data_IF_756222014180
#
_entry.id   IF_756222014180
#
_cell.length_a   1.000
_cell.length_b   1.000
_cell.length_c   1.000
_cell.angle_alpha   90.00
_cell.angle_beta   90.00
_cell.angle_gamma   90.00
#
_symmetry.space_group_name_H-M   'P 1'
#
loop_
_entity.id
_entity.type
_entity.pdbx_description
1 polymer ?
#
# COMPACT_ATOMS: atom_id res chain seq x y z
N UNK A 1 0.24 -11.13 -5.79
CA UNK A 1 1.54 -10.59 -6.20
C UNK A 1 2.07 -11.34 -7.13
N UNK A 2 1.89 -10.95 -8.29
CA UNK A 2 2.88 -11.51 -9.47
C UNK A 2 2.47 -13.17 -9.18
N UNK A 3 0.97 -13.17 -9.21
CA UNK A 3 0.45 -14.75 -8.92
C UNK A 3 0.47 -15.60 -7.91
N UNK A 4 1.11 -14.71 -7.12
CA UNK A 4 1.15 -15.69 -5.68
C UNK A 4 0.68 -14.93 -4.26
N UNK A 5 0.19 -15.49 -3.21
CA UNK A 5 -0.11 -15.30 -1.48
C UNK A 5 1.14 -15.22 -0.95
N UNK A 6 1.22 -13.98 -0.43
CA UNK A 6 2.26 -13.76 0.56
C UNK A 6 2.54 -14.17 2.18
N UNK A 7 2.46 -14.40 2.78
CA UNK A 7 2.66 -14.02 4.33
C UNK A 7 3.53 -13.70 4.66
N UNK A 8 3.50 -12.61 5.78
CA UNK A 8 4.79 -12.04 6.20
C UNK A 8 5.07 -11.91 7.89
N UNK A 9 6.09 -11.83 8.39
CA UNK A 9 6.20 -12.02 10.15
C UNK A 9 7.97 -11.65 10.15
N UNK A 10 7.75 -10.44 11.08
CA UNK A 10 8.88 -10.33 11.40
C UNK A 10 9.83 -10.35 12.99
N UNK A 11 10.49 -11.07 13.18
CA UNK A 11 11.28 -10.89 15.03
C UNK A 11 12.31 -9.57 14.37
N UNK A 12 13.11 -9.27 15.57
CA UNK A 12 14.17 -7.91 15.89
C UNK A 12 15.36 -8.27 15.09
N UNK A 13 15.33 -9.48 13.93
CA UNK A 13 16.38 -9.70 13.04
C UNK A 13 16.08 -10.42 11.77
N UNK A 14 15.26 -10.77 11.61
CA UNK A 14 14.44 -11.65 10.38
C UNK A 14 13.30 -11.21 10.00
N UNK A 15 12.93 -11.09 8.63
CA UNK A 15 11.59 -11.15 7.92
C UNK A 15 11.48 -12.55 7.28
N UNK A 16 10.57 -13.08 7.57
CA UNK A 16 9.85 -14.49 7.59
C UNK A 16 9.02 -14.32 6.55
N UNK A 17 8.89 -15.00 5.58
CA UNK A 17 8.01 -15.11 4.98
C UNK A 17 7.22 -16.49 4.07
N UNK A 18 6.02 -17.00 3.78
CA UNK A 18 5.58 -18.26 3.33
C UNK A 18 5.02 -18.00 2.51
N UNK A 19 5.33 -18.50 1.16
CA UNK A 19 4.10 -18.54 -0.16
C UNK A 19 3.33 -19.35 -0.88
N UNK A 20 2.07 -18.88 -1.15
CA UNK A 20 1.21 -19.94 -1.51
C UNK A 20 0.99 -19.90 -3.17
N UNK A 21 1.54 -20.60 -3.82
CA UNK A 21 0.79 -20.76 -5.45
C UNK A 21 -0.47 -21.10 -5.65
N UNK A 22 -1.07 -20.92 -6.71
CA UNK A 22 -2.22 -21.44 -7.33
C UNK A 22 -2.12 -22.62 -7.50
N UNK A 23 -3.21 -23.94 -7.14
CA UNK A 23 -3.36 -24.89 -7.21
C UNK A 23 -3.27 -25.10 -8.67
N UNK A 24 -2.92 -25.34 -9.98
CA UNK A 24 -2.60 -25.76 -11.23
C UNK A 24 -3.44 -27.15 -11.46
N UNK A 25 -4.76 -26.54 -11.56
CA UNK A 25 -5.57 -27.90 -12.13
C UNK A 25 -4.98 -28.45 -13.59
N UNK A 26 -3.97 -29.02 -13.38
CA UNK A 26 -3.74 -29.88 -14.93
C UNK A 26 -5.13 -30.51 -15.42
N UNK A 27 -5.81 -30.90 -16.16
CA UNK A 27 -6.55 -31.93 -17.24
C UNK A 27 -6.41 -32.95 -16.58
N UNK A 28 -7.12 -33.29 -16.47
CA UNK A 28 -7.39 -35.25 -15.94
C UNK A 28 -7.28 -35.98 -17.44
N UNK A 29 -5.87 -36.20 -17.30
CA UNK A 29 -5.93 -37.34 -18.93
C UNK A 29 -4.86 -38.04 -17.89
N UNK A 30 -5.57 -39.54 -18.08
CA UNK A 30 -5.47 -40.87 -16.75
C UNK A 30 -3.32 -41.18 -16.97
N UNK A 31 -2.89 -41.67 -16.00
CA UNK A 31 -1.63 -41.47 -16.33
C UNK A 31 -0.48 -42.16 -16.71
N UNK A 32 0.19 -41.58 -17.34
CA UNK A 32 1.29 -42.11 -17.38
C UNK A 32 2.36 -41.79 -16.13
N UNK A 33 3.36 -42.94 -15.43
CA UNK A 33 4.26 -42.67 -14.72
C UNK A 33 4.81 -41.41 -14.29
N UNK A 34 4.87 -40.10 -14.46
CA UNK A 34 5.43 -38.79 -14.29
C UNK A 34 5.25 -38.92 -13.02
N UNK A 35 6.60 -38.77 -12.05
CA UNK A 35 6.39 -37.95 -10.87
C UNK A 35 5.56 -36.48 -11.15
N UNK A 36 4.67 -36.37 -9.72
CA UNK A 36 4.23 -34.96 -9.62
C UNK A 36 5.43 -34.06 -9.53
N UNK A 37 5.96 -33.16 -10.09
CA UNK A 37 6.73 -32.35 -10.20
C UNK A 37 6.08 -31.08 -9.62
N UNK A 38 6.20 -30.82 -8.28
CA UNK A 38 5.64 -29.40 -7.73
C UNK A 38 6.43 -28.44 -8.88
N UNK A 39 6.02 -28.19 -10.01
CA UNK A 39 6.08 -26.95 -10.68
C UNK A 39 6.83 -25.43 -10.23
N UNK A 40 7.27 -25.36 -8.72
CA UNK A 40 7.21 -23.94 -8.01
C UNK A 40 8.67 -24.39 -6.86
N UNK A 41 9.45 -25.14 -7.26
CA UNK A 41 10.65 -25.23 -6.41
C UNK A 41 11.58 -24.67 -6.92
N UNK A 42 11.94 -25.19 -8.57
CA UNK A 42 13.40 -25.33 -9.13
C UNK A 42 13.66 -23.78 -9.48
N UNK A 43 13.03 -22.93 -9.24
CA UNK A 43 12.65 -21.06 -9.87
C UNK A 43 12.13 -20.19 -9.01
N UNK A 44 11.89 -20.52 -7.23
CA UNK A 44 11.47 -19.75 -6.68
C UNK A 44 11.89 -18.22 -6.55
N UNK A 45 11.39 -17.43 -7.22
CA UNK A 45 11.91 -15.81 -7.42
C UNK A 45 11.49 -14.74 -6.18
N UNK A 46 10.93 -15.60 -5.36
CA UNK A 46 10.27 -15.01 -3.93
C UNK A 46 10.64 -13.91 -2.85
N UNK A 47 12.55 -14.82 -2.57
CA UNK A 47 13.11 -13.79 -2.08
C UNK A 47 13.55 -12.65 -2.78
N UNK A 48 13.81 -12.14 -3.97
CA UNK A 48 14.20 -11.58 -4.64
C UNK A 48 12.94 -10.69 -4.84
N UNK A 49 11.67 -11.02 -5.28
CA UNK A 49 10.87 -10.27 -5.38
C UNK A 49 10.52 -9.39 -4.00
N UNK A 50 10.69 -10.12 -2.95
CA UNK A 50 9.98 -9.64 -1.67
C UNK A 50 11.34 -8.20 -1.90
N UNK A 51 12.52 -8.86 -1.54
CA UNK A 51 13.74 -7.52 -1.51
C UNK A 51 13.57 -6.42 -2.11
N UNK A 52 12.81 -6.82 -3.46
CA UNK A 52 12.87 -5.48 -4.67
C UNK A 52 11.42 -4.62 -4.34
N UNK A 53 10.62 -5.65 -3.42
CA UNK A 53 9.12 -5.13 -3.35
C UNK A 53 9.28 -4.25 -1.79
N UNK A 54 9.72 -4.94 -0.98
CA UNK A 54 10.23 -3.78 0.50
C UNK A 54 11.38 -2.45 0.66
N UNK A 55 12.03 -3.05 -1.07
CA UNK A 55 12.80 -1.63 -0.92
C UNK A 55 14.02 -1.78 -0.27
N UNK A 56 14.62 -3.72 0.14
CA UNK A 56 15.65 -3.73 1.14
C UNK A 56 16.96 -3.54 0.68
N UNK A 57 17.38 -3.05 -0.50
CA UNK A 57 18.67 -2.83 -0.66
C UNK A 57 19.19 -1.17 -0.21
N UNK A 58 18.26 -0.28 -0.32
CA UNK A 58 19.21 0.69 0.58
C UNK A 58 19.35 0.62 2.18
N UNK A 59 20.11 1.16 2.54
CA UNK A 59 20.58 1.17 3.95
C UNK A 59 19.95 2.71 4.42
N UNK A 60 18.57 1.92 5.56
CA UNK A 60 18.07 2.86 6.11
C UNK A 60 18.46 3.95 7.04
N UNK A 61 19.24 2.96 8.06
CA UNK A 61 19.98 3.83 9.01
C UNK A 61 21.15 5.04 8.58
N UNK A 62 21.71 4.65 7.28
CA UNK A 62 22.18 6.00 6.85
C UNK A 62 21.39 6.92 6.29
N UNK A 63 20.05 6.51 5.27
CA UNK A 63 19.67 7.55 5.50
C UNK A 63 18.50 7.94 6.30
N UNK A 64 18.39 7.79 6.99
CA UNK A 64 18.04 8.11 8.33
C UNK A 64 18.79 9.35 9.40
N UNK A 65 19.96 9.09 9.39
CA UNK A 65 21.55 9.63 9.89
C UNK A 65 21.64 11.32 8.66
N UNK A 66 21.84 11.11 7.12
CA UNK A 66 21.47 12.26 6.45
C UNK A 66 20.65 12.89 6.36
N UNK A 67 19.72 12.36 6.67
CA UNK A 67 18.25 13.45 6.77
C UNK A 67 18.16 13.88 7.97
N UNK A 68 18.86 13.36 9.54
CA UNK A 68 18.56 14.17 10.28
C UNK A 68 19.93 15.03 10.25
N UNK A 69 21.23 15.09 9.66
CA UNK A 69 21.77 15.61 9.58
C UNK A 69 21.60 17.03 8.98
N UNK A 70 20.48 17.15 7.96
CA UNK A 70 20.18 18.18 7.43
C UNK A 70 19.08 18.95 7.75
N UNK A 71 17.99 18.26 8.84
CA UNK A 71 17.21 18.64 9.01
C UNK A 71 16.64 17.93 10.71
N UNK A 72 16.86 19.87 11.37
CA UNK A 72 16.44 19.50 12.59
C UNK A 72 14.93 18.93 13.00
N UNK A 73 13.64 19.14 12.20
CA UNK A 73 12.70 18.70 12.35
C UNK A 73 12.48 17.21 12.38
N UNK A 74 13.16 16.78 11.32
CA UNK A 74 13.23 15.24 11.08
C UNK A 74 14.16 14.51 11.95
N UNK A 75 15.26 14.79 12.31
CA UNK A 75 16.06 14.90 13.35
C UNK A 75 15.12 14.44 15.03
N UNK A 76 14.23 15.16 15.13
CA UNK A 76 13.29 15.33 16.14
C UNK A 76 12.20 14.17 16.27
N UNK A 77 11.67 14.54 15.16
CA UNK A 77 10.38 13.49 14.75
C UNK A 77 10.85 11.89 14.62
N UNK A 78 11.64 11.37 13.70
CA UNK A 78 12.22 10.04 13.03
C UNK A 78 12.58 9.21 13.92
N UNK A 79 13.13 9.18 15.23
CA UNK A 79 13.52 8.42 16.21
C UNK A 79 12.52 7.66 16.80
N UNK A 80 10.72 7.88 16.75
CA UNK A 80 9.84 7.54 17.33
C UNK A 80 9.18 6.48 16.15
N UNK A 81 9.46 6.72 14.80
CA UNK A 81 8.83 6.34 13.21
C UNK A 81 10.24 5.44 12.57
N UNK A 82 10.92 4.37 13.41
CA UNK A 82 12.33 3.69 12.96
C UNK A 82 11.55 2.67 12.18
N UNK A 83 12.26 2.52 10.72
CA UNK A 83 11.76 0.68 10.13
C UNK A 83 10.49 1.13 8.65
N UNK A 84 10.46 2.66 8.62
CA UNK A 84 9.11 3.16 7.41
C UNK A 84 10.24 3.00 5.77
N UNK A 85 10.14 2.05 5.65
CA UNK A 85 10.16 1.73 3.95
C UNK A 85 9.31 2.16 2.85
N UNK A 86 9.86 2.96 1.42
CA UNK A 86 9.09 2.73 0.48
C UNK A 86 8.89 1.72 -0.33
N UNK A 87 7.52 1.24 -0.22
CA UNK A 87 7.08 0.08 -1.30
C UNK A 87 7.40 0.32 -2.55
N UNK A 88 8.32 -0.49 -3.34
CA UNK A 88 8.39 -0.70 -5.21
C UNK A 88 7.06 -1.42 -5.91
N UNK A 89 5.87 -0.80 -5.77
CA UNK A 89 4.42 -1.63 -5.84
C UNK A 89 4.60 -1.70 -7.60
N UNK A 90 3.74 -2.59 -8.56
CA UNK A 90 3.64 -2.37 -9.55
C UNK A 90 2.85 -1.20 -10.16
N UNK A 91 3.57 -0.59 -10.92
CA UNK A 91 3.05 0.94 -11.25
C UNK A 91 1.30 1.16 -12.12
N UNK A 92 1.21 -0.19 -12.75
CA UNK A 92 -0.71 -0.08 -12.95
C UNK A 92 -1.24 -0.58 -11.95
N UNK A 93 -0.58 -1.05 -10.44
CA UNK A 93 -1.42 -0.78 -9.18
C UNK A 93 -1.50 0.17 -8.25
N UNK A 94 -0.46 0.41 -8.42
CA UNK A 94 0.07 1.79 -7.98
C UNK A 94 -0.96 2.96 -8.45
N UNK A 95 -0.50 2.81 -9.63
CA UNK A 95 -1.68 4.18 -10.30
C UNK A 95 -3.37 4.16 -10.33
N UNK A 96 -3.89 2.87 -10.21
CA UNK A 96 -5.16 2.15 -10.15
C UNK A 96 -5.70 2.85 -8.59
N UNK A 97 -4.71 2.20 -7.79
CA UNK A 97 -4.81 2.43 -6.12
C UNK A 97 -4.93 4.19 -5.88
N UNK A 98 -4.18 4.55 -6.16
CA UNK A 98 -3.61 6.39 -6.21
C UNK A 98 -5.50 7.17 -6.52
N UNK A 99 -5.87 6.58 -7.96
CA UNK A 99 -6.97 7.07 -8.52
C UNK A 99 -8.02 6.85 -7.53
N UNK A 100 -7.88 5.84 -6.53
CA UNK A 100 -9.18 5.19 -6.00
C UNK A 100 -8.74 6.60 -4.11
N UNK A 101 -7.96 6.81 -3.87
CA UNK A 101 -7.51 7.58 -3.06
C UNK A 101 -7.91 9.00 -3.24
N UNK A 102 -8.15 9.35 -4.13
CA UNK A 102 -8.61 11.28 -4.36
C UNK A 102 -10.09 11.27 -3.17
N UNK A 103 -9.60 12.29 -2.58
CA UNK A 103 -10.36 13.26 -1.69
C UNK A 103 -11.62 11.50 -1.16
N UNK A 104 -10.50 11.20 -0.39
CA UNK A 104 -11.13 9.21 0.21
C UNK A 104 -10.04 9.18 1.60
N UNK A 105 -10.98 8.11 2.18
CA UNK A 105 -10.15 7.23 3.30
C UNK A 105 -9.37 6.09 3.25
N UNK A 106 -8.62 6.09 3.59
CA UNK A 106 -7.87 4.63 3.96
C UNK A 106 -9.05 3.37 4.07
N UNK A 107 -9.54 3.63 4.57
CA UNK A 107 -10.80 2.33 5.10
C UNK A 107 -11.35 1.50 3.54
N UNK A 108 -12.36 3.11 3.33
CA UNK A 108 -12.77 2.78 1.74
C UNK A 108 -12.05 2.70 0.93
N UNK A 109 -10.45 3.05 0.50
CA UNK A 109 -9.71 2.85 -0.56
C UNK A 109 -9.63 1.36 -0.29
N UNK A 110 -9.00 0.48 0.71
CA UNK A 110 -9.31 -0.82 0.91
C UNK A 110 -9.83 -1.76 0.34
N UNK A 111 -11.29 -1.20 0.66
CA UNK A 111 -12.81 -2.21 0.52
C UNK A 111 -12.77 -1.61 -1.59
N UNK A 112 -12.40 -0.07 -2.09
CA UNK A 112 -12.72 -0.59 -3.61
C UNK A 112 -11.46 -1.19 -4.15
N UNK A 113 -10.10 -1.03 -3.70
CA UNK A 113 -9.26 -2.16 -4.08
C UNK A 113 -9.49 -3.27 -3.94
N UNK A 114 -10.12 -4.09 -2.79
CA UNK A 114 -10.49 -5.59 -2.65
C UNK A 114 -11.49 -5.78 -3.67
N UNK A 115 -12.84 -5.26 -3.89
CA UNK A 115 -13.55 -5.20 -4.74
C UNK A 115 -13.11 -5.19 -6.26
N UNK A 116 -12.29 -4.68 -6.25
CA UNK A 116 -11.14 -4.31 -8.08
C UNK A 116 -11.01 -5.88 -8.19
N UNK A 117 -10.48 -5.87 -7.27
CA UNK A 117 -9.51 -7.50 -7.25
C UNK A 117 -10.32 -8.88 -7.24
N UNK A 118 -11.65 -8.88 -6.61
CA UNK A 118 -12.27 -9.98 -6.36
C UNK A 118 -13.62 -9.95 -7.93
N UNK A 119 -13.96 -9.04 -8.77
CA UNK A 119 -14.70 -8.77 -9.65
C UNK A 119 -14.02 -8.77 -11.08
N UNK A 120 -12.47 -8.09 -11.18
CA UNK A 120 -11.75 -7.99 -12.46
C UNK A 120 -10.29 -8.95 -12.34
N UNK A 121 -9.72 -9.33 -10.63
CA UNK A 121 -8.36 -10.04 -11.00
C UNK A 121 -8.75 -11.63 -10.96
N UNK A 122 -7.32 -12.28 -11.38
CA UNK A 122 -7.57 -13.63 -11.51
C UNK A 122 -7.34 -14.20 -10.13
N UNK A 123 -8.53 -14.89 -10.12
CA UNK A 123 -8.18 -15.71 -8.79
C UNK A 123 -6.67 -16.86 -8.57
N UNK A 124 -6.27 -16.47 -7.44
CA UNK A 124 -4.62 -16.76 -7.11
C UNK A 124 -5.02 -17.76 -6.34
N UNK A 125 -6.20 -17.89 -5.38
CA UNK A 125 -5.90 -19.04 -4.33
C UNK A 125 -6.82 -18.39 -3.12
N UNK A 126 -6.84 -19.26 -2.23
CA UNK A 126 -7.63 -19.19 -0.94
C UNK A 126 -7.28 -19.16 0.16
N UNK A 127 -7.73 -18.18 1.44
CA UNK A 127 -6.67 -18.40 2.52
C UNK A 127 -7.91 -18.21 3.68
N UNK A 128 -8.01 -19.25 4.34
CA UNK A 128 -9.36 -19.51 5.21
C UNK A 128 -10.61 -19.38 4.76
N UNK A 129 -10.76 -20.57 3.22
CA UNK A 129 -11.45 -20.40 2.36
C UNK A 129 -12.44 -19.28 1.84
N UNK A 130 -11.43 -18.18 2.10
CA UNK A 130 -11.79 -16.88 1.29
C UNK A 130 -11.27 -16.53 0.19
N UNK A 131 -11.59 -16.55 -1.06
CA UNK A 131 -11.01 -16.22 -2.53
C UNK A 131 -10.25 -14.89 -2.55
N UNK A 132 -8.80 -15.26 -2.93
CA UNK A 132 -7.71 -14.06 -2.98
C UNK A 132 -7.16 -13.92 -4.75
N UNK A 133 -8.25 -13.01 -5.24
CA UNK A 133 -7.27 -12.30 -6.67
C UNK A 133 -6.33 -11.44 -6.58
N UNK A 134 -5.42 -11.56 -7.69
CA UNK A 134 -4.57 -10.61 -8.20
C UNK A 134 -5.05 -9.25 -8.91
N UNK A 135 -3.97 -8.46 -8.38
CA UNK A 135 -4.61 -7.07 -9.47
C UNK A 135 -5.16 -7.36 -10.63
N UNK A 136 -6.22 -6.95 -11.27
CA UNK A 136 -6.34 -7.15 -12.60
C UNK A 136 -5.66 -6.30 -13.95
N UNK A 137 -5.51 -6.78 -14.60
CA UNK A 137 -4.92 -6.38 -16.11
C UNK A 137 -5.20 -5.28 -16.17
N UNK A 138 -4.90 -3.87 -16.55
CA UNK A 138 -5.16 -3.25 -18.02
C UNK A 138 -6.40 -3.48 -18.62
N UNK A 139 -6.79 -4.01 -19.76
CA UNK A 139 -6.89 -4.83 -20.43
C UNK A 139 -8.41 -5.55 -20.18
N UNK A 140 -8.45 -5.85 -18.86
CA UNK A 140 -9.44 -6.76 -17.72
C UNK A 140 -10.57 -5.11 -17.85
N UNK A 141 -10.32 -4.41 -17.18
CA UNK A 141 -10.86 -3.02 -17.78
C UNK A 141 -11.72 -2.04 -18.55
N UNK A 142 -11.38 -2.39 -19.63
CA UNK A 142 -11.65 -1.96 -20.78
C UNK A 142 -13.04 -2.29 -21.60
N UNK A 143 -13.46 -3.56 -21.37
CA UNK A 143 -14.89 -3.62 -21.33
C UNK A 143 -16.45 -2.61 -21.26
N UNK A 144 -17.17 -2.92 -22.09
CA UNK A 144 -19.00 -2.22 -22.25
C UNK A 144 -19.44 -2.72 -21.09
N UNK A 145 -19.44 -1.77 -19.92
CA UNK A 145 -20.03 -1.89 -18.69
C UNK A 145 -19.10 -1.91 -17.63
N UNK A 146 -17.48 -1.81 -17.82
CA UNK A 146 -17.08 -1.82 -16.41
C UNK A 146 -17.28 -0.67 -15.62
N UNK A 147 -17.26 0.45 -16.16
CA UNK A 147 -17.80 1.69 -15.72
C UNK A 147 -19.06 1.72 -14.94
N UNK A 148 -20.14 1.32 -15.50
CA UNK A 148 -21.55 0.80 -14.71
C UNK A 148 -21.75 0.12 -13.62
N UNK A 149 -20.60 -0.80 -13.56
CA UNK A 149 -20.18 -2.24 -12.45
C UNK A 149 -19.19 -1.51 -11.41
N UNK A 150 -18.91 -0.80 -11.70
CA UNK A 150 -17.46 0.08 -11.02
C UNK A 150 -18.11 0.90 -9.98
N UNK A 151 -19.29 1.73 -10.51
CA UNK A 151 -20.00 2.98 -9.66
C UNK A 151 -21.07 1.69 -8.66
N UNK A 152 -21.53 -0.04 -9.36
CA UNK A 152 -22.59 -0.05 -8.39
C UNK A 152 -21.69 -0.63 -6.99
N UNK A 153 -20.08 -0.92 -7.30
CA UNK A 153 -19.19 -1.03 -6.35
C UNK A 153 -19.07 -0.53 -5.40
N UNK A 154 -19.65 0.96 -5.82
CA UNK A 154 -19.77 2.30 -5.29
C UNK A 154 -17.71 2.96 -5.34
N UNK A 155 -17.53 2.84 -6.47
CA UNK A 155 -16.41 3.87 -6.82
C UNK A 155 -16.36 5.39 -7.33
N UNK A 156 -17.95 5.14 -7.20
CA UNK A 156 -18.69 7.06 -7.29
C UNK A 156 -17.47 7.38 -8.71
N UNK A 157 -17.56 8.70 -8.81
CA UNK A 157 -16.77 8.82 -9.84
C UNK A 157 -15.59 8.55 -10.55
N UNK A 158 -14.84 8.44 -9.56
CA UNK A 158 -13.69 7.13 -9.74
C UNK A 158 -13.64 6.47 -11.09
N UNK A 159 -15.11 5.89 -11.07
CA UNK A 159 -15.59 4.62 -12.16
C UNK A 159 -15.43 4.54 -13.15
N UNK A 160 -15.21 6.28 -13.86
CA UNK A 160 -14.98 6.50 -15.44
C UNK A 160 -13.26 6.73 -15.22
N UNK A 161 -12.70 7.11 -14.21
CA UNK A 161 -11.79 7.74 -14.45
C UNK A 161 -10.45 6.22 -14.33
N UNK A 162 -11.10 5.44 -13.68
CA UNK A 162 -10.76 3.57 -14.06
C UNK A 162 -10.94 3.41 -15.30
N UNK A 163 -12.26 2.98 -15.79
CA UNK A 163 -12.12 2.49 -16.71
C UNK A 163 -11.71 3.61 -18.15
N UNK A 164 -11.54 4.47 -17.71
CA UNK A 164 -11.29 5.41 -19.51
C UNK A 164 -9.80 5.29 -19.05
N UNK A 165 -9.15 5.49 -18.20
CA UNK A 165 -7.33 4.91 -17.64
C UNK A 165 -6.86 3.75 -18.64
N UNK A 166 -7.77 2.22 -17.68
CA UNK A 166 -7.42 1.22 -18.48
C UNK A 166 -7.64 1.11 -19.89
N UNK A 167 -8.35 2.24 -20.26
CA UNK A 167 -8.65 2.23 -22.35
C UNK A 167 -7.43 2.97 -23.11
N UNK A 168 -6.92 4.11 -22.31
CA UNK A 168 -5.70 4.68 -22.65
C UNK A 168 -4.33 3.71 -22.61
N UNK A 169 -4.22 3.04 -21.30
CA UNK A 169 -3.18 2.20 -21.38
C UNK A 169 -3.15 0.81 -22.16
N UNK A 170 -4.44 0.31 -22.68
CA UNK A 170 -4.59 -0.61 -23.58
C UNK A 170 -4.56 -0.52 -24.49
N UNK A 171 -5.41 0.39 -24.79
CA UNK A 171 -5.29 0.77 -26.33
C UNK A 171 -4.81 1.86 -27.55
N UNK A 172 -4.00 3.19 -26.60
CA UNK A 172 -3.52 4.50 -27.00
C UNK A 172 -2.36 4.57 -26.73
N UNK A 173 -1.60 3.13 -26.01
CA UNK A 173 -0.16 3.68 -25.50
C UNK A 173 0.60 2.04 -25.87
N UNK A 174 1.77 2.26 -26.25
CA UNK A 174 2.33 0.71 -26.60
C UNK A 174 2.41 0.37 -25.21
N UNK A 175 2.80 -1.46 -25.43
CA UNK A 175 2.76 -2.21 -25.02
C UNK A 175 4.22 -2.11 -23.93
N UNK A 176 4.16 -2.50 -22.45
CA UNK A 176 4.93 -1.54 -21.45
C UNK A 176 5.22 0.20 -21.08
N UNK A 177 4.56 1.00 -22.08
CA UNK A 177 4.33 2.26 -21.64
C UNK A 177 4.03 2.87 -20.37
N UNK A 178 3.55 1.83 -18.96
CA UNK A 178 3.76 2.62 -17.84
C UNK A 178 4.87 1.97 -17.05
N UNK A 179 5.45 1.12 -17.61
CA UNK A 179 6.70 0.30 -16.87
C UNK A 179 8.03 1.21 -17.24
N UNK A 180 7.73 1.98 -18.89
CA UNK A 180 9.41 2.41 -19.29
C UNK A 180 9.40 4.06 -18.82
N UNK A 181 8.24 4.36 -18.33
CA UNK A 181 8.21 5.44 -16.94
C UNK A 181 9.12 5.11 -15.72
N UNK A 182 9.91 4.22 -15.53
CA UNK A 182 10.20 4.12 -14.16
C UNK A 182 11.46 4.20 -14.09
N UNK A 183 11.82 4.93 -13.12
CA UNK A 183 13.81 5.35 -12.60
C UNK A 183 14.09 4.21 -13.28
N UNK A 184 15.02 4.22 -14.01
CA UNK A 184 15.86 3.07 -14.62
C UNK A 184 17.44 3.20 -13.61
N UNK A 185 17.79 3.75 -12.84
CA UNK A 185 18.80 3.96 -11.48
C UNK A 185 18.65 2.69 -11.17
N UNK A 186 19.32 1.75 -10.75
CA UNK A 186 20.03 1.10 -9.92
C UNK A 186 20.30 2.18 -8.54
N UNK A 187 19.78 1.86 -7.37
CA UNK A 187 20.11 2.41 -5.87
C UNK A 187 21.56 2.35 -5.91
N UNK A 188 22.32 2.97 -5.75
CA UNK A 188 24.55 3.16 -5.77
C UNK A 188 24.01 3.54 -4.29
N UNK A 189 24.72 3.02 -3.19
CA UNK A 189 24.79 3.05 -1.70
C UNK A 189 25.78 4.70 -1.70
N UNK A 190 26.17 4.93 -2.55
CA UNK A 190 26.64 6.52 -2.66
C UNK A 190 25.53 7.48 -2.93
N UNK A 191 25.12 7.97 -1.71
CA UNK A 191 24.58 8.83 -0.89
C UNK A 191 24.81 10.50 -1.79
N UNK A 192 24.24 10.59 -3.00
CA UNK A 192 24.82 11.73 -3.81
C UNK A 192 23.95 13.07 -3.41
N UNK A 193 24.71 13.78 -2.66
CA UNK A 193 24.33 14.87 -2.41
C UNK A 193 24.05 15.89 -3.12
N UNK A 194 24.27 15.84 -4.59
CA UNK A 194 24.39 16.63 -5.73
C UNK A 194 22.83 17.43 -5.64
N UNK A 195 22.94 18.75 -5.42
CA UNK A 195 21.62 18.94 -5.67
C UNK A 195 20.75 18.90 -6.93
N UNK A 196 19.25 18.33 -6.71
CA UNK A 196 18.79 18.23 -7.57
C UNK A 196 18.07 19.34 -8.13
N UNK A 197 18.02 19.88 -9.43
CA UNK A 197 17.94 20.37 -10.44
C UNK A 197 16.37 21.10 -9.74
N UNK A 198 15.94 21.97 -10.08
CA UNK A 198 14.45 22.89 -9.91
C UNK A 198 13.60 21.72 -10.66
N UNK A 199 12.44 21.53 -9.72
CA UNK A 199 11.69 20.20 -10.35
C UNK A 199 11.81 18.97 -10.18
N UNK A 200 13.17 18.94 -9.97
CA UNK A 200 13.50 17.16 -10.24
C UNK A 200 14.24 16.71 -11.10
N UNK A 201 14.49 15.39 -11.70
CA UNK A 201 15.32 14.92 -12.44
C UNK A 201 14.37 15.04 -13.85
N UNK A 202 14.90 15.04 -14.66
CA UNK A 202 14.08 14.79 -16.56
C UNK A 202 13.43 13.92 -16.47
N UNK A 203 13.91 12.53 -16.17
CA UNK A 203 13.06 11.34 -16.07
C UNK A 203 11.64 11.23 -15.27
N UNK A 204 12.38 11.51 -13.97
CA UNK A 204 10.66 12.49 -12.88
C UNK A 204 9.73 12.92 -13.66
N UNK A 205 10.52 14.34 -13.83
CA UNK A 205 9.57 15.14 -14.67
C UNK A 205 8.44 14.73 -16.00
N UNK A 206 9.09 13.80 -16.51
CA UNK A 206 8.63 13.18 -18.27
C UNK A 206 7.74 12.46 -17.40
N UNK A 207 7.81 11.37 -16.49
CA UNK A 207 6.83 10.65 -15.85
C UNK A 207 5.51 10.93 -15.22
N UNK A 208 6.04 12.00 -14.74
CA UNK A 208 4.91 12.99 -14.19
C UNK A 208 4.10 13.37 -14.83
N UNK A 209 4.28 14.30 -16.18
CA UNK A 209 3.89 14.72 -16.75
C UNK A 209 3.20 13.92 -18.28
N UNK A 210 3.59 12.94 -18.14
CA UNK A 210 2.90 11.54 -18.73
C UNK A 210 1.75 11.30 -18.19
N UNK A 211 1.66 11.12 -16.98
CA UNK A 211 0.81 10.80 -15.34
C UNK A 211 -0.08 11.49 -15.83
N UNK A 212 -0.02 12.76 -16.04
CA UNK A 212 -1.13 14.04 -15.67
C UNK A 212 -2.34 14.12 -16.93
N UNK A 213 -1.87 13.35 -17.53
CA UNK A 213 -3.06 13.47 -19.36
C UNK A 213 -4.04 12.33 -19.12
N UNK A 214 -3.61 11.29 -17.79
CA UNK A 214 -4.69 10.54 -17.74
C UNK A 214 -5.44 11.23 -16.53
N UNK A 215 -6.51 10.65 -16.70
CA UNK A 215 -8.47 11.25 -16.30
C UNK A 215 -7.97 10.74 -14.67
N UNK A 216 -8.34 11.51 -13.78
CA UNK A 216 -8.38 11.31 -12.47
C UNK A 216 -6.88 11.41 -12.12
N UNK A 217 -5.63 11.72 -12.70
CA UNK A 217 -4.43 12.23 -11.72
C UNK A 217 -4.21 13.59 -12.35
N UNK A 218 -4.16 14.10 -10.97
CA UNK A 218 -3.69 15.41 -10.71
C UNK A 218 -2.07 15.01 -10.26
N UNK A 219 -1.68 16.46 -9.41
CA UNK A 219 -0.01 16.32 -9.54
C UNK A 219 0.13 15.81 -8.06
N UNK A 220 -0.80 15.55 -7.13
CA UNK A 220 -0.90 13.78 -6.00
C UNK A 220 -0.66 12.96 -6.70
N UNK A 221 -1.32 12.65 -6.92
CA UNK A 221 -1.82 11.05 -7.70
C UNK A 221 -0.25 10.63 -8.57
N UNK A 222 -0.15 11.55 -9.32
CA UNK A 222 0.82 11.74 -10.25
C UNK A 222 2.58 11.14 -9.26
N UNK A 223 2.60 12.19 -8.29
CA UNK A 223 3.68 11.93 -7.27
C UNK A 223 3.37 10.86 -6.65
N UNK A 224 2.24 10.20 -6.32
CA UNK A 224 2.28 8.97 -5.04
C UNK A 224 2.84 7.91 -6.69
N UNK A 225 2.30 7.95 -7.67
CA UNK A 225 2.75 6.77 -8.34
C UNK A 225 3.83 6.78 -9.14
N UNK A 226 4.72 8.18 -9.36
CA UNK A 226 5.86 8.09 -9.27
C UNK A 226 7.01 7.74 -7.63
N UNK A 227 6.55 7.84 -6.86
CA UNK A 227 7.50 7.37 -5.85
C UNK A 227 7.49 5.88 -5.64
N UNK A 228 5.67 5.34 -5.42
CA UNK A 228 5.50 4.23 -5.02
C UNK A 228 5.39 3.42 -6.08
N UNK A 229 4.94 3.84 -7.15
CA UNK A 229 5.10 2.90 -8.19
C UNK A 229 5.93 2.83 -9.64
N UNK A 230 6.95 3.57 -9.58
CA UNK A 230 7.80 4.22 -10.61
C UNK A 230 9.17 4.18 -10.12
N UNK A 231 9.45 3.82 -8.91
CA UNK A 231 10.79 4.17 -8.36
C UNK A 231 11.30 5.81 -8.08
N UNK A 232 10.78 6.54 -8.54
CA UNK A 232 11.55 7.95 -8.58
C UNK A 232 11.67 9.15 -6.71
N UNK A 233 12.46 7.95 -5.74
CA UNK A 233 12.74 8.43 -4.95
C UNK A 233 12.43 9.98 -4.44
N UNK A 234 12.71 11.16 -5.15
CA UNK A 234 12.55 12.34 -5.34
C UNK A 234 11.35 13.03 -5.15
N UNK A 235 10.50 12.06 -5.81
CA UNK A 235 8.84 12.56 -5.71
C UNK A 235 8.35 12.77 -4.25
N UNK A 236 7.77 14.03 -4.03
CA UNK A 236 7.04 14.72 -3.15
C UNK A 236 5.70 14.65 -3.17
N UNK A 237 4.75 13.66 -2.95
CA UNK A 237 3.38 13.83 -3.22
C UNK A 237 2.91 14.98 -2.08
N UNK A 238 2.45 15.89 -2.54
CA UNK A 238 1.99 17.36 -1.27
C UNK A 238 0.13 17.36 -1.39
N UNK A 239 -0.57 16.37 -0.27
CA UNK A 239 -1.71 16.38 0.22
C UNK A 239 -2.00 17.91 0.93
N UNK A 240 -3.35 17.72 1.78
CA UNK A 240 -3.42 18.71 2.88
C UNK A 240 -2.96 18.28 4.20
N UNK A 241 -2.62 17.26 3.79
CA UNK A 241 -1.59 16.98 5.57
C UNK A 241 -0.37 17.75 5.47
N UNK A 242 0.49 17.24 4.22
CA UNK A 242 1.88 18.01 3.92
C UNK A 242 1.66 19.04 4.04
N UNK A 243 0.80 19.64 3.54
CA UNK A 243 0.39 21.47 3.37
C UNK A 243 0.67 21.26 4.91
N UNK A 244 -0.02 21.23 5.81
CA UNK A 244 -0.47 21.48 7.26
C UNK A 244 0.99 21.63 7.70
N UNK A 245 2.04 20.38 7.95
CA UNK A 245 3.02 20.14 8.45
C UNK A 245 4.01 20.93 7.68
N UNK A 246 4.34 21.29 6.51
CA UNK A 246 4.72 22.57 5.77
C UNK A 246 4.44 23.46 6.08
N UNK A 247 3.63 24.25 6.35
CA UNK A 247 3.19 25.11 6.93
C UNK A 247 3.71 25.30 7.94
N UNK A 248 3.64 24.32 9.35
CA UNK A 248 4.18 24.45 10.22
C UNK A 248 5.09 24.12 11.24
N UNK A 249 6.05 23.19 10.56
CA UNK A 249 7.30 23.03 10.55
C UNK A 249 8.37 24.36 9.78
N UNK A 250 8.38 24.21 8.33
CA UNK A 250 8.82 24.49 6.99
C UNK A 250 8.33 26.33 7.37
N UNK A 251 7.31 26.98 7.30
CA UNK A 251 7.01 28.47 7.81
C UNK A 251 6.43 28.39 6.12
N UNK A 252 6.20 27.45 5.37
CA UNK A 252 4.97 27.60 3.98
C UNK A 252 3.55 28.17 4.88
N UNK A 253 2.90 28.60 3.90
CA UNK A 253 1.91 29.52 4.07
C UNK A 253 1.84 30.94 4.80
N UNK A 254 2.74 32.09 3.95
CA UNK A 254 3.31 33.20 4.54
C UNK A 254 3.09 33.71 2.94
N UNK A 255 2.96 34.81 2.54
CA UNK A 255 3.17 35.60 2.10
C UNK A 255 2.84 35.11 0.36
N UNK A 256 3.88 34.73 -0.59
CA UNK A 256 3.33 33.93 -1.63
C UNK A 256 2.72 32.67 -2.17
N UNK A 257 2.58 32.42 -0.40
CA UNK A 257 2.14 31.19 -0.88
C UNK A 257 1.39 30.65 0.66
N UNK A 258 0.06 31.74 0.43
CA UNK A 258 -0.85 32.09 1.39
C UNK A 258 -1.90 30.52 1.19
N UNK A 259 -1.87 29.64 -0.07
CA UNK A 259 -2.94 28.80 -0.61
C UNK A 259 -2.42 27.76 -1.28
N UNK A 260 -2.53 26.60 -1.68
CA UNK A 260 -1.60 25.39 -2.49
C UNK A 260 -2.43 25.85 -3.60
N UNK A 261 -1.79 26.19 -4.35
CA UNK A 261 -1.50 26.76 -5.86
C UNK A 261 -0.74 25.66 -6.11
N UNK A 262 -0.30 25.35 -7.89
CA UNK A 262 0.38 25.20 -8.30
C UNK A 262 1.85 25.57 -8.09
N UNK A 263 1.79 26.83 -8.27
CA UNK A 263 3.02 26.93 -7.69
C UNK A 263 3.69 26.95 -6.36
N UNK A 264 2.83 27.08 -5.67
CA UNK A 264 3.09 26.27 -4.35
C UNK A 264 3.63 25.12 -4.21
N UNK A 265 2.59 24.36 -4.91
CA UNK A 265 2.76 22.77 -4.40
C UNK A 265 4.22 22.87 -5.36
N UNK A 266 4.80 23.04 -6.00
CA UNK A 266 5.81 22.64 -6.82
C UNK A 266 7.07 23.29 -6.30
N UNK A 267 6.78 24.19 -5.18
CA UNK A 267 7.80 25.24 -4.25
C UNK A 267 7.78 24.42 -3.07
N UNK A 268 7.26 23.45 -2.37
CA UNK A 268 6.75 22.65 -1.14
C UNK A 268 7.83 21.24 -1.53
N UNK A 269 7.45 20.79 -3.03
CA UNK A 269 8.20 19.74 -3.42
C UNK A 269 9.93 19.95 -3.65
N UNK A 270 10.33 21.23 -4.21
CA UNK A 270 11.73 21.92 -4.63
C UNK A 270 12.09 21.79 -3.25
N UNK A 271 11.35 22.43 -1.95
CA UNK A 271 12.17 22.22 -0.83
C UNK A 271 12.66 21.45 -0.27
N UNK A 272 11.51 20.43 -0.11
CA UNK A 272 12.16 19.12 0.65
C UNK A 272 12.93 18.50 -0.44
N UNK A 273 13.04 18.44 -1.60
CA UNK A 273 14.44 17.40 -2.56
C UNK A 273 15.95 18.40 -2.06
N UNK A 274 15.27 19.94 -2.17
CA UNK A 274 16.79 20.40 -1.72
C UNK A 274 17.11 19.89 -0.69
N UNK A 275 16.04 19.77 0.10
CA UNK A 275 16.84 18.98 1.95
C UNK A 275 17.00 18.13 2.28
N UNK A 276 16.37 16.97 1.27
CA UNK A 276 16.60 15.32 1.41
C UNK A 276 17.51 15.02 0.23
N UNK A 277 17.38 15.63 -0.69
CA UNK A 277 17.90 14.64 -1.93
C UNK A 277 17.40 13.66 -2.69
N UNK A 278 17.91 12.65 -3.31
CA UNK A 278 17.42 11.76 -4.22
C UNK A 278 16.21 11.19 -3.76
N UNK A 279 16.20 10.71 -2.43
CA UNK A 279 15.04 9.96 -1.59
C UNK A 279 14.22 11.17 -0.82
N UNK A 280 13.74 12.35 -1.04
CA UNK A 280 13.16 13.48 -0.47
C UNK A 280 11.80 12.61 -0.39
N UNK A 281 11.12 11.95 -1.05
CA UNK A 281 10.20 11.48 -1.03
C UNK A 281 9.53 10.26 -0.04
N UNK A 282 11.02 9.42 0.47
CA UNK A 282 10.67 8.49 1.50
C UNK A 282 10.92 9.43 2.99
N UNK A 283 11.82 10.38 3.33
CA UNK A 283 12.09 11.16 3.74
C UNK A 283 10.91 12.03 4.25
N UNK A 284 9.96 12.10 3.49
CA UNK A 284 8.47 12.89 3.59
C UNK A 284 7.50 12.22 3.87
N UNK A 285 7.80 11.17 3.36
CA UNK A 285 7.06 9.65 4.19
C UNK A 285 6.43 9.62 5.61
N UNK A 286 8.36 9.29 6.00
CA UNK A 286 8.66 9.49 7.54
C UNK A 286 7.87 10.40 8.56
N UNK A 287 8.03 11.35 7.93
CA UNK A 287 7.18 12.77 8.66
C UNK A 287 5.61 12.62 8.65
N UNK A 288 5.38 12.10 7.42
CA UNK A 288 3.96 12.02 7.36
C UNK A 288 3.30 10.82 8.13
N UNK A 289 4.01 9.76 8.14
CA UNK A 289 3.52 8.18 9.12
C UNK A 289 3.64 8.83 10.45
N UNK A 290 4.53 9.97 10.85
CA UNK A 290 4.79 10.50 12.20
C UNK A 290 3.12 10.97 12.32
N UNK A 291 3.04 12.11 11.30
CA UNK A 291 1.99 12.98 12.12
C UNK A 291 0.30 12.35 11.85
N UNK A 292 0.42 11.35 11.33
CA UNK A 292 -0.53 10.59 11.36
C UNK A 292 -1.01 10.21 12.88
N UNK A 293 -2.20 10.85 13.50
CA UNK A 293 -2.60 9.89 14.44
C UNK A 293 -2.94 8.55 15.09
N UNK A 294 -2.87 7.91 13.72
CA UNK A 294 -3.53 6.61 14.18
C UNK A 294 -2.04 5.48 13.91
N UNK A 295 -0.91 6.66 13.42
CA UNK A 295 0.32 5.95 14.09
C UNK A 295 1.09 6.22 15.23
N UNK A 296 0.43 7.58 15.36
CA UNK A 296 1.46 8.33 16.77
C UNK A 296 0.53 7.65 18.22
N UNK A 297 -0.30 7.10 17.99
CA UNK A 297 -1.39 6.80 19.23
C UNK A 297 -0.54 5.08 19.24
N UNK A 298 -0.32 4.43 18.59
CA UNK A 298 -0.13 3.29 17.73
C UNK A 298 1.37 3.10 18.82
N UNK A 299 2.55 3.86 18.74
CA UNK A 299 3.95 4.57 19.43
C UNK A 299 3.44 4.42 20.75
N UNK A 300 2.65 5.36 21.29
CA UNK A 300 1.86 5.31 22.31
C UNK A 300 1.30 4.19 23.27
N UNK A 301 0.77 3.56 22.74
CA UNK A 301 0.44 2.27 23.94
C UNK A 301 0.99 0.92 23.80
N UNK A 302 1.60 0.77 24.77
CA UNK A 302 2.18 -0.31 25.46
C UNK A 302 1.28 -1.59 24.93
N UNK A 303 1.34 -2.88 24.92
CA UNK A 303 0.68 -4.02 24.47
C UNK A 303 1.06 -4.47 26.09
N UNK A 304 -0.23 -4.00 26.44
CA UNK A 304 -0.67 -4.71 27.57
C UNK A 304 -1.83 -6.22 27.32
N UNK A 305 -1.15 -7.40 27.46
CA UNK A 305 -2.18 -8.50 27.24
C UNK A 305 -2.52 -8.84 29.05
N UNK A 306 -3.66 -8.53 28.80
CA UNK A 306 -4.54 -9.01 30.05
C UNK A 306 -4.92 -10.21 29.69
N UNK A 307 -3.93 -11.18 30.29
CA UNK A 307 -4.58 -12.69 30.42
C UNK A 307 -5.67 -12.79 31.62
N UNK A 308 -7.07 -12.48 31.59
CA UNK A 308 -8.19 -13.57 32.31
C UNK A 308 -7.67 -14.85 32.44
N UNK A 309 -6.69 -15.20 33.92
CA UNK A 309 -7.14 -16.70 34.04
C UNK A 309 -8.14 -17.14 34.40
N UNK A 310 -8.17 -18.44 33.96
CA UNK A 310 -9.63 -18.82 34.18
C UNK A 310 -9.61 -20.34 35.34
N UNK A 311 -10.08 -20.17 36.86
CA UNK A 311 -9.96 -21.00 37.93
C UNK A 311 -10.93 -22.24 37.10
N UNK A 312 -10.09 -23.17 36.96
CA UNK A 312 -10.92 -24.47 36.76
C UNK A 312 -11.41 -25.24 38.43
N UNK A 313 -12.92 -25.86 38.38
CA UNK A 313 -13.22 -26.10 39.75
C UNK A 313 -13.63 -27.60 39.67
N UNK A 314 -13.07 -29.23 39.90
CA UNK A 314 -13.56 -30.07 39.23
C UNK A 314 -15.03 -30.86 40.21
N UNK A 315 -15.39 -31.38 39.45
CA UNK A 315 -16.24 -32.49 39.85
C UNK A 315 -17.02 -32.95 38.97
N UNK A 316 -17.17 -34.50 38.72
CA UNK A 316 -17.81 -35.72 37.97
C UNK A 316 -16.99 -35.84 36.61
N UNK A 317 -16.07 -35.97 36.49
CA UNK A 317 -15.83 -37.21 35.55
C UNK A 317 -15.78 -36.93 33.49
N UNK A 318 -16.64 -35.82 33.46
CA UNK A 318 -16.26 -35.23 32.09
C UNK A 318 -15.56 -34.17 31.62
N UNK A 319 -14.39 -34.50 30.96
CA UNK A 319 -14.07 -33.41 30.05
C UNK A 319 -14.69 -32.66 29.04
N UNK A 320 -15.30 -31.43 29.38
CA UNK A 320 -15.67 -30.82 27.64
C UNK A 320 -14.93 -29.44 27.67
N UNK A 321 -13.55 -29.32 27.02
CA UNK A 321 -12.70 -27.92 26.91
C UNK A 321 -13.54 -27.27 25.88
N UNK A 322 -14.01 -26.42 26.43
CA UNK A 322 -14.54 -25.36 25.38
C UNK A 322 -13.52 -23.70 25.37
N UNK A 323 -12.73 -24.11 24.88
CA UNK A 323 -12.07 -22.68 24.75
C UNK A 323 -12.52 -21.76 24.04
N UNK A 324 -13.11 -20.85 23.85
CA UNK A 324 -13.41 -19.78 23.33
C UNK A 324 -12.65 -18.52 23.33
N UNK A 325 -11.46 -18.68 22.17
CA UNK A 325 -10.50 -18.05 21.73
C UNK A 325 -11.30 -16.80 20.87
N UNK A 326 -11.65 -15.68 21.38
CA UNK A 326 -12.59 -14.52 21.13
C UNK A 326 -11.30 -13.64 20.50
N UNK A 327 -10.46 -13.60 19.38
CA UNK A 327 -9.69 -12.40 19.00
C UNK A 327 -10.70 -11.07 18.63
N UNK A 328 -11.11 -10.43 19.14
CA UNK A 328 -11.68 -9.00 18.44
C UNK A 328 -10.00 -8.31 17.86
N UNK A 329 -10.37 -7.86 16.91
CA UNK A 329 -9.34 -7.37 16.23
C UNK A 329 -10.49 -5.96 16.09
N UNK A 330 -10.21 -5.16 16.79
CA UNK A 330 -11.11 -3.91 16.87
C UNK A 330 -10.12 -2.87 16.27
N UNK A 331 -10.22 -2.22 15.22
CA UNK A 331 -9.90 -1.35 14.73
C UNK A 331 -10.86 -0.16 15.51
N UNK A 332 -10.30 0.41 16.25
CA UNK A 332 -10.86 1.57 17.11
C UNK A 332 -10.22 3.09 16.54
N UNK A 333 -11.01 3.19 15.60
CA UNK A 333 -10.91 4.59 15.02
C UNK A 333 -11.15 5.88 16.21
N UNK A 334 -10.85 6.46 16.57
CA UNK A 334 -11.57 7.32 17.74
C UNK A 334 -12.68 7.84 16.92
N UNK A 335 -13.84 8.53 17.70
CA UNK A 335 -15.32 8.72 17.14
C UNK A 335 -15.75 10.35 16.53
N UNK A 336 -14.24 10.91 16.42
CA UNK A 336 -14.41 12.35 16.32
C UNK A 336 -14.12 12.66 14.21
N UNK A 337 -14.01 11.98 13.72
CA UNK A 337 -13.60 12.65 12.42
C UNK A 337 -15.13 11.98 11.18
N UNK A 338 -16.71 12.72 11.36
CA UNK A 338 -17.60 12.79 10.83
C UNK A 338 -18.38 14.21 10.55
N UNK A 339 -18.25 14.81 9.75
CA UNK A 339 -18.85 15.53 9.31
C UNK A 339 -20.97 15.25 8.97
N UNK A 340 -21.83 15.97 9.23
CA UNK A 340 -23.27 15.95 9.93
C UNK A 340 -24.01 15.41 8.31
N UNK A 341 -22.77 15.12 7.19
CA UNK A 341 -23.26 14.15 6.50
C UNK A 341 -23.35 12.82 6.47
N UNK A 342 -22.63 12.58 7.38
CA UNK A 342 -22.21 10.92 7.69
C UNK A 342 -23.14 10.44 8.71
N UNK A 343 -23.84 10.65 9.01
CA UNK A 343 -25.03 10.34 10.43
C UNK A 343 -26.02 9.56 9.40
N UNK A 344 -26.27 9.68 8.09
CA UNK A 344 -26.96 8.87 7.31
C UNK A 344 -27.22 7.50 7.21
N UNK A 345 -25.53 7.00 6.63
CA UNK A 345 -25.44 5.67 6.41
C UNK A 345 -24.19 4.82 7.56
N UNK A 346 -25.09 4.51 8.90
CA UNK A 346 -24.77 3.49 8.90
C UNK A 346 -24.96 2.12 8.45
N UNK A 347 -23.58 1.78 7.98
CA UNK A 347 -23.66 0.11 7.57
C UNK A 347 -22.93 -0.32 8.83
N UNK A 348 -23.38 -1.65 9.40
CA UNK A 348 -22.68 -2.34 10.59
C UNK A 348 -21.85 -3.34 9.50
N UNK A 349 -20.60 -4.17 10.04
CA UNK A 349 -20.21 -4.51 9.52
C UNK A 349 -20.11 -5.89 10.59
N UNK A 350 -21.23 -6.86 10.18
CA UNK A 350 -20.84 -7.91 11.33
C UNK A 350 -20.67 -9.20 10.09
N UNK A 351 -19.01 -9.51 10.90
CA UNK A 351 -18.70 -11.11 10.69
C UNK A 351 -18.35 -11.38 11.88
N UNK A 352 -19.75 -12.48 12.22
CA UNK A 352 -20.00 -13.16 13.66
C UNK A 352 -19.28 -14.75 13.08
N UNK A 353 -18.07 -14.73 13.31
CA UNK A 353 -17.14 -16.02 13.18
C UNK A 353 -18.14 -16.78 14.25
N UNK A 354 -18.87 -18.30 13.66
CA UNK A 354 -19.00 -19.21 14.15
C UNK A 354 -18.29 -20.51 13.79
N UNK A 355 -17.33 -21.06 14.16
CA UNK A 355 -16.92 -22.30 13.62
C UNK A 355 -17.24 -23.61 14.56
N UNK A 356 -18.08 -24.31 13.75
CA UNK A 356 -18.71 -25.89 14.50
C UNK A 356 -17.28 -26.93 13.99
N UNK A 357 -17.13 -27.39 15.18
CA UNK A 357 -16.15 -28.61 14.62
C UNK A 357 -17.07 -29.51 14.39
N UNK A 358 -15.99 -30.29 13.23
CA UNK A 358 -16.34 -31.64 13.03
C UNK A 358 -16.09 -32.61 13.80
N UNK A 359 -16.80 -33.61 13.88
CA UNK A 359 -16.34 -34.71 15.17
C UNK A 359 -15.19 -35.57 14.20
N UNK A 360 -14.10 -36.03 14.42
CA UNK A 360 -13.65 -36.77 14.43
C UNK A 360 -13.67 -38.36 15.42
N UNK A 361 -14.15 -39.03 15.16
CA UNK A 361 -14.38 -40.52 16.18
C UNK A 361 -12.73 -41.07 15.85
N UNK A 362 -11.89 -41.42 16.38
CA UNK A 362 -10.90 -42.10 16.61
C UNK A 362 -11.30 -43.57 17.00
N UNK A 363 -11.13 -44.53 16.13
CA UNK A 363 -11.65 -46.22 16.49
C UNK A 363 -9.87 -46.78 16.53
#
# INVERSE_FOLDING_TARGET
>A
MKGRIITLKQDSTHLHYKTIWPEVKLPITPPTSAKSSILGEENDDTEALLRHYLNLSPNLTALYEQWSSVDANFKKRAPRFTGVRILKQDPWEALVGFICSSNNNIIRISQMVNNLCLHYGPLIGYVDDQPFHDFPQPSSLTGPGVEAHLRELGFGYRAKYIARTAAIVTNERSEGWLNDLANPEVFNDVLDQKGLPEGGRPGYRKAHEELLQLQGVGPKVADCVCLMGLGWGESVPVDTHVWQFAQRDYKFGKGKHKSLTKATYDAVGDHFRQLWGQEAGWAHSVLFAADLRTFSDKVATKIEVDVEEVKIKQEDGIFIEESLVTTKRKLVVPKEEMSEDEKENKVFLESARSQRAKKRRWS
#
